data_IF_533468551679
#
_entry.id   IF_533468551679
#
_cell.length_a   1.000
_cell.length_b   1.000
_cell.length_c   1.000
_cell.angle_alpha   90.00
_cell.angle_beta   90.00
_cell.angle_gamma   90.00
#
_symmetry.space_group_name_H-M   'P 1'
#
loop_
_entity.id
_entity.type
_entity.pdbx_description
1 polymer ?
#
# COMPACT_ATOMS: atom_id res chain seq x y z
N UNK A 1 -22.69 -8.19 -8.81
CA UNK A 1 -21.74 -8.68 -9.18
C UNK A 1 -21.17 -9.47 -10.75
N UNK A 2 -22.91 -10.16 -10.68
CA UNK A 2 -22.76 -11.01 -11.87
C UNK A 2 -23.11 -10.04 -13.24
N UNK A 3 -23.12 -8.82 -13.35
CA UNK A 3 -23.41 -8.36 -14.28
C UNK A 3 -21.78 -7.70 -15.29
N UNK A 4 -20.94 -7.90 -14.56
CA UNK A 4 -19.66 -7.52 -14.46
C UNK A 4 -18.90 -8.39 -15.94
N UNK A 5 -18.86 -9.68 -15.14
CA UNK A 5 -18.39 -11.10 -16.03
C UNK A 5 -18.80 -11.00 -17.18
N UNK A 6 -20.31 -10.82 -17.24
CA UNK A 6 -20.93 -10.74 -18.66
C UNK A 6 -20.43 -9.96 -19.70
N UNK A 7 -20.66 -8.26 -19.39
CA UNK A 7 -19.77 -7.27 -19.88
C UNK A 7 -18.55 -7.09 -20.24
N UNK A 8 -17.66 -7.99 -19.83
CA UNK A 8 -16.48 -8.20 -19.64
C UNK A 8 -16.07 -9.33 -20.78
N UNK A 9 -16.85 -10.38 -20.77
CA UNK A 9 -16.67 -11.94 -21.59
C UNK A 9 -17.22 -11.10 -23.13
N UNK A 10 -17.55 -10.39 -22.74
CA UNK A 10 -18.16 -10.00 -24.76
C UNK A 10 -17.29 -9.03 -25.12
N UNK A 11 -16.89 -8.17 -24.35
CA UNK A 11 -15.67 -7.45 -24.82
C UNK A 11 -14.34 -8.13 -25.07
N UNK A 12 -14.30 -8.99 -24.37
CA UNK A 12 -13.05 -10.39 -24.79
C UNK A 12 -13.27 -10.79 -26.58
N UNK A 13 -14.45 -11.12 -26.61
CA UNK A 13 -14.95 -12.20 -27.90
C UNK A 13 -15.14 -11.08 -28.75
N UNK A 14 -14.90 -9.76 -28.88
CA UNK A 14 -15.47 -9.33 -29.71
C UNK A 14 -14.42 -7.80 -30.02
N UNK A 15 -13.13 -7.74 -29.33
CA UNK A 15 -12.03 -6.80 -29.03
C UNK A 15 -11.62 -6.72 -30.72
N UNK A 16 -11.53 -5.25 -30.72
CA UNK A 16 -10.30 -4.02 -31.78
C UNK A 16 -9.78 -3.26 -30.95
N UNK A 17 -7.99 -3.59 -31.26
CA UNK A 17 -7.56 -2.83 -31.05
C UNK A 17 -7.55 -1.48 -31.02
N UNK A 18 -8.43 -0.65 -30.97
CA UNK A 18 -8.70 0.61 -31.15
C UNK A 18 -9.28 1.26 -29.60
N UNK A 19 -9.24 2.72 -29.67
CA UNK A 19 -9.29 3.70 -28.34
C UNK A 19 -11.12 3.32 -28.42
N UNK A 20 -11.51 3.51 -28.71
CA UNK A 20 -13.35 3.62 -29.20
C UNK A 20 -13.66 1.93 -29.01
N UNK A 21 -13.28 1.09 -29.15
CA UNK A 21 -13.74 -0.10 -29.07
C UNK A 21 -12.74 -1.18 -28.13
N UNK A 22 -11.58 -0.09 -28.05
CA UNK A 22 -11.29 -1.49 -26.44
C UNK A 22 -11.11 -0.42 -24.96
N UNK A 23 -10.85 0.58 -25.38
CA UNK A 23 -9.86 1.53 -24.14
C UNK A 23 -11.63 2.27 -23.67
N UNK A 24 -12.89 3.07 -24.20
CA UNK A 24 -13.66 3.39 -23.85
C UNK A 24 -14.89 2.50 -22.96
N UNK A 25 -14.86 1.28 -23.81
CA UNK A 25 -15.62 0.10 -22.93
C UNK A 25 -15.07 -0.40 -21.79
N UNK A 26 -13.97 -0.30 -21.96
CA UNK A 26 -13.64 -1.02 -20.89
C UNK A 26 -13.04 -0.10 -19.35
N UNK A 27 -12.97 1.26 -19.39
CA UNK A 27 -12.96 2.35 -19.03
C UNK A 27 -14.59 2.54 -17.88
N UNK A 28 -15.53 1.96 -18.55
CA UNK A 28 -17.03 1.90 -18.60
C UNK A 28 -17.43 1.13 -17.14
N UNK A 29 -16.90 -0.44 -17.51
CA UNK A 29 -16.41 -1.21 -16.72
C UNK A 29 -15.80 -1.60 -15.87
N UNK A 30 -14.80 -0.50 -15.63
CA UNK A 30 -13.93 -0.34 -14.62
C UNK A 30 -14.15 0.74 -13.85
N UNK A 31 -15.40 2.15 -14.31
CA UNK A 31 -15.49 2.66 -14.06
C UNK A 31 -16.65 2.51 -12.47
N UNK A 32 -17.58 2.07 -12.96
CA UNK A 32 -18.60 1.10 -12.24
C UNK A 32 -17.67 0.57 -10.87
N UNK A 33 -16.63 -0.48 -11.22
CA UNK A 33 -16.09 -0.76 -9.84
C UNK A 33 -15.12 0.69 -9.35
N UNK A 34 -14.57 1.27 -9.41
CA UNK A 34 -14.12 2.21 -9.29
C UNK A 34 -14.90 3.27 -8.10
N UNK A 35 -16.44 3.30 -8.72
CA UNK A 35 -17.50 4.16 -7.95
C UNK A 35 -17.43 3.39 -6.32
N UNK A 36 -17.56 2.03 -6.81
CA UNK A 36 -17.92 1.14 -5.68
C UNK A 36 -16.73 1.15 -4.72
N UNK A 37 -15.74 0.85 -5.33
CA UNK A 37 -14.33 1.56 -4.55
C UNK A 37 -14.00 2.48 -3.98
N UNK A 38 -14.40 3.80 -4.43
CA UNK A 38 -14.55 4.92 -4.11
C UNK A 38 -15.62 5.11 -2.86
N UNK A 39 -16.71 4.63 -2.68
CA UNK A 39 -17.61 3.99 -1.31
C UNK A 39 -16.86 3.56 -0.19
N UNK A 40 -16.18 2.47 -0.50
CA UNK A 40 -15.37 1.43 0.24
C UNK A 40 -14.49 2.53 0.98
N UNK A 41 -13.44 3.47 -0.13
CA UNK A 41 -12.45 3.85 0.36
C UNK A 41 -12.77 4.90 1.12
N UNK A 42 -13.76 5.56 0.88
CA UNK A 42 -14.31 6.53 2.06
C UNK A 42 -14.86 6.12 3.33
N UNK A 43 -15.64 5.35 3.50
CA UNK A 43 -15.89 4.48 4.09
C UNK A 43 -14.58 4.00 5.48
N UNK A 44 -13.59 3.13 4.55
CA UNK A 44 -12.35 3.46 5.48
C UNK A 44 -11.94 4.26 5.62
N UNK A 45 -12.09 5.70 5.52
CA UNK A 45 -11.80 7.17 5.88
C UNK A 45 -12.19 7.32 7.04
N UNK A 46 -13.72 7.21 7.24
CA UNK A 46 -14.50 8.58 7.87
C UNK A 46 -14.98 7.23 9.04
N UNK A 47 -14.71 5.87 8.87
CA UNK A 47 -15.26 4.64 9.72
C UNK A 47 -14.20 4.30 10.35
N UNK A 48 -13.40 4.17 10.91
CA UNK A 48 -12.04 3.52 11.51
C UNK A 48 -12.32 3.05 13.18
N UNK A 49 -13.14 1.59 12.76
CA UNK A 49 -12.79 1.44 14.31
C UNK A 49 -12.20 0.39 14.41
N UNK A 50 -12.02 0.52 16.03
CA UNK A 50 -11.19 -0.47 16.12
C UNK A 50 -11.00 -2.49 15.72
N UNK A 51 -11.85 -2.69 15.38
CA UNK A 51 -12.05 -4.12 14.90
C UNK A 51 -11.39 -4.05 13.62
N UNK A 52 -11.81 -2.66 12.47
CA UNK A 52 -11.30 -2.43 11.45
C UNK A 52 -9.84 -2.45 11.10
N UNK A 53 -8.92 -1.64 12.52
CA UNK A 53 -7.66 -1.76 12.99
C UNK A 53 -7.15 -3.14 12.96
N UNK A 54 -7.38 -3.98 13.58
CA UNK A 54 -6.99 -5.32 14.32
C UNK A 54 -7.48 -6.14 12.73
N UNK A 55 -8.46 -5.67 11.90
CA UNK A 55 -8.45 -6.72 11.02
C UNK A 55 -7.06 -6.58 9.82
N UNK A 56 -7.22 -5.04 10.04
CA UNK A 56 -6.06 -4.46 8.76
C UNK A 56 -4.43 -4.99 9.44
N UNK A 57 -4.06 -5.13 10.74
CA UNK A 57 -3.34 -5.52 11.65
C UNK A 57 -2.42 -7.32 10.55
N UNK A 58 -3.86 -8.02 10.72
CA UNK A 58 -3.86 -9.44 10.33
C UNK A 58 -3.42 -9.25 8.56
N UNK A 59 -3.80 -8.25 8.15
CA UNK A 59 -3.46 -7.44 6.86
C UNK A 59 -1.90 -7.47 6.43
N UNK A 60 -1.31 -6.90 7.63
CA UNK A 60 -0.31 -6.02 7.24
C UNK A 60 1.38 -6.62 7.50
N UNK A 61 0.97 -8.24 8.08
CA UNK A 61 1.77 -9.72 7.95
C UNK A 61 2.15 -9.94 6.52
N UNK A 62 0.67 -9.92 5.32
CA UNK A 62 0.61 -9.46 3.69
C UNK A 62 1.36 -9.46 3.32
N UNK A 63 1.66 -7.59 3.71
CA UNK A 63 2.04 -6.63 3.02
C UNK A 63 3.66 -6.57 2.84
N UNK A 64 4.03 -7.27 4.25
CA UNK A 64 5.16 -7.66 4.36
C UNK A 64 5.88 -8.73 3.82
N UNK A 65 4.67 -9.88 3.40
CA UNK A 65 5.02 -11.25 2.89
C UNK A 65 5.57 -10.60 1.01
N UNK A 66 4.21 -9.62 0.96
CA UNK A 66 5.42 -9.37 -0.65
C UNK A 66 6.02 -8.53 -0.71
N UNK A 67 6.45 -7.37 0.06
CA UNK A 67 7.91 -6.76 0.06
C UNK A 67 8.51 -7.65 0.30
N UNK A 68 8.92 -8.59 0.94
CA UNK A 68 9.94 -9.52 1.09
C UNK A 68 10.07 -10.54 0.02
N UNK A 69 8.96 -10.98 -0.75
CA UNK A 69 9.36 -11.95 -1.94
C UNK A 69 9.78 -10.95 -2.60
N UNK A 70 9.36 -9.95 -3.19
CA UNK A 70 10.12 -8.88 -4.13
C UNK A 70 11.52 -8.73 -4.03
N UNK A 71 11.90 -8.50 -3.19
CA UNK A 71 13.14 -8.23 -2.46
C UNK A 71 14.09 -9.45 -2.77
N UNK A 72 13.67 -10.71 -2.14
CA UNK A 72 13.95 -11.90 -2.11
C UNK A 72 14.22 -12.44 -3.65
N UNK A 73 13.00 -12.18 -4.46
CA UNK A 73 13.46 -12.72 -5.98
C UNK A 73 14.37 -11.32 -6.72
N UNK A 74 14.67 -10.07 -6.13
CA UNK A 74 15.45 -9.37 -6.97
C UNK A 74 16.89 -9.57 -6.39
N UNK A 75 17.71 -9.65 -5.43
CA UNK A 75 18.51 -10.01 -4.46
C UNK A 75 19.45 -11.04 -4.40
N UNK A 76 18.22 -12.44 -4.43
CA UNK A 76 19.29 -13.28 -4.05
C UNK A 76 18.87 -14.53 -4.62
N UNK A 77 17.43 -14.29 -5.85
CA UNK A 77 17.22 -15.69 -6.62
C UNK A 77 17.92 -15.23 -7.81
N UNK A 78 18.29 -16.72 -8.46
CA UNK A 78 19.16 -16.56 -10.11
C UNK A 78 18.56 -17.61 -10.57
N UNK A 79 17.63 -16.88 -11.76
CA UNK A 79 17.24 -17.54 -12.43
C UNK A 79 17.56 -18.44 -13.50
N UNK A 80 17.40 -19.78 -14.03
CA UNK A 80 17.83 -20.61 -14.30
C UNK A 80 19.22 -21.90 -13.06
N UNK A 81 18.64 -21.58 -12.03
CA UNK A 81 19.49 -21.94 -10.77
C UNK A 81 17.97 -23.43 -10.60
N UNK A 82 18.32 -24.23 -9.52
CA UNK A 82 17.83 -25.06 -9.00
C UNK A 82 16.67 -24.65 -8.11
N UNK A 83 16.34 -23.43 -8.11
CA UNK A 83 14.95 -22.98 -6.89
C UNK A 83 14.45 -22.58 -8.13
N UNK A 84 12.96 -23.01 -8.08
CA UNK A 84 12.01 -22.02 -8.75
C UNK A 84 11.72 -20.76 -7.59
N UNK A 85 10.83 -19.64 -8.73
CA UNK A 85 10.08 -18.48 -8.00
C UNK A 85 9.05 -19.17 -6.77
N UNK A 86 8.57 -20.43 -7.37
CA UNK A 86 7.65 -20.34 -5.78
C UNK A 86 8.33 -21.32 -4.96
N UNK A 87 9.41 -21.82 -4.90
CA UNK A 87 10.21 -21.94 -4.29
C UNK A 87 10.81 -20.89 -2.43
N UNK A 88 10.81 -19.69 -3.50
CA UNK A 88 11.58 -18.48 -2.88
C UNK A 88 9.85 -18.18 -2.24
N UNK A 89 8.64 -17.94 -2.90
CA UNK A 89 7.56 -17.65 -2.03
C UNK A 89 7.34 -18.63 -0.81
N UNK A 90 7.74 -19.65 -0.96
CA UNK A 90 6.87 -20.46 0.08
C UNK A 90 8.39 -20.77 1.76
N UNK A 91 9.41 -19.97 0.98
CA UNK A 91 10.93 -19.83 1.82
C UNK A 91 10.07 -18.71 2.87
N UNK A 92 9.73 -17.44 1.74
CA UNK A 92 9.19 -16.30 2.40
C UNK A 92 8.38 -15.98 3.16
N UNK A 93 7.16 -16.94 2.89
CA UNK A 93 6.03 -17.31 3.73
C UNK A 93 5.90 -17.73 5.11
N UNK A 94 7.57 -18.69 5.19
CA UNK A 94 7.58 -19.66 6.70
C UNK A 94 8.10 -18.48 8.13
N UNK A 95 8.03 -16.62 7.62
CA UNK A 95 8.14 -16.42 7.97
C UNK A 95 7.71 -15.26 8.74
N UNK A 96 6.63 -14.78 7.08
CA UNK A 96 5.69 -13.80 6.87
C UNK A 96 4.20 -14.46 6.67
N UNK A 97 3.92 -15.67 6.94
CA UNK A 97 2.38 -16.38 7.20
C UNK A 97 2.57 -17.36 8.40
N UNK A 98 1.22 -17.01 8.91
CA UNK A 98 1.02 -18.18 10.10
C UNK A 98 0.90 -19.91 9.19
N UNK A 99 0.19 -19.79 7.96
CA UNK A 99 -0.55 -20.69 7.43
C UNK A 99 0.28 -20.68 6.07
N UNK A 100 1.40 -21.71 5.73
CA UNK A 100 1.53 -22.02 4.78
C UNK A 100 1.15 -21.80 3.17
N UNK A 101 1.58 -21.28 2.33
CA UNK A 101 0.86 -21.03 1.27
C UNK A 101 0.46 -22.56 0.74
N UNK A 102 -0.61 -22.60 -0.34
CA UNK A 102 -0.94 -24.26 -0.84
C UNK A 102 0.69 -24.22 -1.99
N UNK A 103 0.64 -25.97 -2.50
CA UNK A 103 1.80 -26.12 -3.67
C UNK A 103 1.36 -25.63 -4.88
N UNK A 104 -0.01 -25.01 -4.74
CA UNK A 104 -0.90 -25.10 -6.10
C UNK A 104 -0.78 -22.99 -6.04
N UNK A 105 -0.29 -22.44 -4.80
CA UNK A 105 -0.26 -21.26 -4.83
C UNK A 105 0.63 -20.51 -6.16
N UNK A 106 -0.48 -19.80 -7.05
CA UNK A 106 0.68 -19.13 -8.62
C UNK A 106 0.37 -17.13 -8.55
N UNK A 107 0.26 -17.04 -7.44
CA UNK A 107 0.00 -15.53 -7.20
C UNK A 107 0.90 -14.37 -7.59
N UNK A 108 2.40 -14.89 -7.95
CA UNK A 108 3.07 -14.31 -8.36
C UNK A 108 3.02 -14.46 -9.73
N UNK A 109 2.27 -14.97 -10.38
CA UNK A 109 1.91 -14.53 -11.80
C UNK A 109 0.61 -13.52 -12.40
N UNK A 110 -0.03 -12.96 -10.95
CA UNK A 110 -0.42 -11.95 -10.88
C UNK A 110 -0.01 -10.58 -10.45
N UNK A 111 1.29 -10.76 -9.94
CA UNK A 111 1.92 -10.24 -9.13
C UNK A 111 2.14 -8.71 -10.18
N UNK A 112 1.58 -7.90 -11.04
CA UNK A 112 1.85 -7.15 -11.71
C UNK A 112 2.61 -5.64 -11.18
N UNK A 113 2.86 -5.74 -10.22
CA UNK A 113 3.24 -4.47 -9.78
C UNK A 113 4.99 -4.30 -9.78
N UNK A 114 5.44 -5.70 -9.56
CA UNK A 114 6.75 -6.22 -9.65
C UNK A 114 7.34 -6.36 -11.28
N UNK A 115 6.49 -7.51 -11.96
CA UNK A 115 6.24 -7.68 -13.41
C UNK A 115 6.12 -6.53 -14.24
N UNK A 116 5.16 -5.86 -14.17
CA UNK A 116 5.01 -4.95 -15.57
C UNK A 116 4.37 -3.68 -14.61
N UNK A 117 4.81 -3.05 -13.43
CA UNK A 117 4.69 -2.08 -12.77
C UNK A 117 6.04 -1.49 -12.68
N UNK A 118 5.80 -0.62 -11.86
CA UNK A 118 7.13 0.62 -11.56
C UNK A 118 7.53 -0.03 -9.68
N UNK A 119 7.15 -0.99 -9.19
CA UNK A 119 7.46 -1.77 -8.43
C UNK A 119 8.58 -3.01 -7.52
N UNK A 120 9.47 -3.16 -8.81
CA UNK A 120 10.07 -4.32 -9.23
C UNK A 120 11.11 -3.68 -8.14
N UNK A 121 11.71 -4.32 -6.97
CA UNK A 121 12.65 -3.97 -6.26
C UNK A 121 12.32 -3.50 -5.10
N UNK A 122 10.81 -2.96 -5.13
CA UNK A 122 10.61 -1.55 -4.38
C UNK A 122 9.03 -1.91 -4.16
N UNK A 123 8.23 -2.84 -3.98
CA UNK A 123 7.46 -3.28 -3.37
C UNK A 123 7.12 -2.81 -1.78
N UNK A 124 8.34 -2.72 -1.06
CA UNK A 124 8.23 -1.98 0.28
C UNK A 124 8.01 -0.31 0.57
N UNK A 125 8.11 0.30 -0.91
CA UNK A 125 8.02 1.29 -0.97
C UNK A 125 6.77 1.94 -0.10
N UNK A 126 5.06 0.88 -0.31
CA UNK A 126 4.29 0.89 0.90
C UNK A 126 4.24 1.14 2.32
N UNK A 127 4.80 0.23 2.65
CA UNK A 127 5.11 0.22 4.11
C UNK A 127 6.25 1.54 4.29
N UNK A 128 7.26 1.98 4.11
CA UNK A 128 7.95 3.27 3.99
C UNK A 128 7.22 4.22 3.71
N UNK A 129 6.24 4.21 2.40
CA UNK A 129 5.87 5.99 2.99
C UNK A 129 4.88 6.01 3.80
N UNK A 130 4.28 4.72 4.58
CA UNK A 130 2.98 4.88 5.70
C UNK A 130 4.06 4.71 7.09
N UNK A 131 5.11 4.68 7.03
CA UNK A 131 5.75 5.67 8.28
C UNK A 131 6.07 6.80 8.23
N UNK A 132 6.23 7.45 7.00
CA UNK A 132 6.24 8.86 6.43
C UNK A 132 4.96 9.17 6.98
N UNK A 133 3.89 9.02 6.14
CA UNK A 133 2.26 9.40 6.51
C UNK A 133 1.79 9.47 7.97
N UNK A 134 2.47 8.50 8.28
CA UNK A 134 2.12 8.27 9.91
C UNK A 134 2.96 8.86 10.71
N UNK A 135 3.60 9.58 10.77
CA UNK A 135 4.84 10.22 11.51
C UNK A 135 4.33 12.04 10.91
N UNK A 136 4.02 12.29 9.70
CA UNK A 136 3.86 13.24 9.49
C UNK A 136 2.25 13.42 9.85
N UNK A 137 1.36 12.51 9.92
CA UNK A 137 0.00 12.90 10.43
C UNK A 137 0.16 13.09 12.12
N UNK A 138 1.01 12.47 12.70
CA UNK A 138 1.31 12.68 14.25
C UNK A 138 1.49 14.39 14.17
N UNK A 139 2.11 14.71 13.06
CA UNK A 139 2.51 16.26 13.57
C UNK A 139 1.24 16.98 14.04
N UNK A 140 0.02 16.60 13.04
CA UNK A 140 -1.23 16.98 13.83
C UNK A 140 -1.97 16.69 15.04
N UNK A 141 -1.47 15.71 15.04
CA UNK A 141 -1.98 15.06 16.80
C UNK A 141 -1.42 16.05 17.60
N UNK A 142 0.11 16.14 17.63
CA UNK A 142 0.84 16.65 18.07
C UNK A 142 0.53 18.36 18.46
N UNK A 143 0.13 18.96 17.62
CA UNK A 143 -1.04 20.21 17.44
C UNK A 143 -1.79 20.48 17.82
N UNK A 144 -2.43 19.30 18.13
CA UNK A 144 -4.18 19.21 18.81
C UNK A 144 -5.39 19.35 17.80
N UNK A 145 -5.80 18.39 16.98
CA UNK A 145 -7.36 17.70 16.06
C UNK A 145 -8.19 18.78 16.74
N UNK A 146 -8.10 19.25 17.83
CA UNK A 146 -9.47 19.76 18.31
C UNK A 146 -9.28 21.36 17.87
N UNK A 147 -8.28 21.65 17.68
CA UNK A 147 -7.64 23.66 17.55
C UNK A 147 -7.76 23.54 15.82
N UNK A 148 -8.69 24.10 15.47
CA UNK A 148 -9.02 24.75 14.02
C UNK A 148 -7.80 25.25 13.61
N UNK A 149 -7.44 26.21 14.40
CA UNK A 149 -6.26 27.03 13.83
C UNK A 149 -4.94 26.36 14.11
N UNK A 150 -4.53 25.75 15.35
CA UNK A 150 -2.93 24.53 14.98
C UNK A 150 -3.39 24.01 13.87
N UNK A 151 -4.68 23.01 13.32
CA UNK A 151 -4.64 22.59 12.25
C UNK A 151 -4.36 23.25 10.69
N UNK A 152 -4.85 24.34 11.03
CA UNK A 152 -4.46 25.61 9.70
C UNK A 152 -3.29 25.75 9.44
N UNK A 153 -2.68 25.98 10.69
CA UNK A 153 -0.93 26.05 10.66
C UNK A 153 -0.32 24.99 9.96
N UNK A 154 -0.62 23.79 10.52
CA UNK A 154 0.15 22.22 10.10
C UNK A 154 0.13 22.09 9.15
N UNK A 155 -1.66 22.54 8.33
CA UNK A 155 -1.79 22.01 6.81
C UNK A 155 -1.31 22.93 5.72
N UNK A 156 -0.94 24.10 6.51
CA UNK A 156 0.19 25.23 5.52
C UNK A 156 1.33 24.94 5.46
N UNK A 157 2.01 24.30 6.91
CA UNK A 157 3.12 23.66 6.71
C UNK A 157 3.44 22.60 5.35
N UNK A 158 2.54 22.21 5.81
CA UNK A 158 2.85 20.61 4.91
C UNK A 158 2.45 21.06 2.98
N UNK A 159 1.33 21.86 3.24
CA UNK A 159 1.29 22.53 1.67
C UNK A 159 2.50 22.97 1.27
N UNK A 160 3.23 24.13 1.78
CA UNK A 160 4.43 24.25 1.47
C UNK A 160 5.25 23.69 1.39
N UNK A 161 5.55 22.59 2.25
CA UNK A 161 7.04 21.91 1.79
C UNK A 161 6.62 20.41 0.83
N UNK A 162 5.83 19.38 1.66
CA UNK A 162 5.58 18.21 1.09
C UNK A 162 4.98 18.43 -0.24
N UNK A 163 3.90 18.86 -0.52
CA UNK A 163 3.16 18.84 -1.73
C UNK A 163 3.84 20.23 -2.92
N UNK A 164 4.69 21.42 -2.51
CA UNK A 164 5.16 22.17 -2.94
C UNK A 164 6.79 22.19 -3.24
N UNK A 165 7.67 21.60 -3.04
CA UNK A 165 8.35 20.84 -3.38
C UNK A 165 9.09 19.73 -4.57
N UNK A 166 8.08 19.01 -4.31
CA UNK A 166 8.15 17.97 -5.91
C UNK A 166 9.66 17.28 -5.44
N UNK A 167 10.17 17.01 -6.66
CA UNK A 167 11.29 16.40 -6.56
C UNK A 167 12.27 17.41 -6.62
N UNK A 168 12.30 18.80 -6.49
CA UNK A 168 13.35 19.74 -6.38
C UNK A 168 14.52 19.86 -4.92
N UNK A 169 14.13 19.29 -4.25
CA UNK A 169 14.95 18.86 -3.26
C UNK A 169 14.76 17.63 -2.47
N UNK A 170 15.75 17.11 -1.49
CA UNK A 170 15.72 15.81 -1.08
C UNK A 170 14.69 14.87 -0.94
N UNK A 171 13.84 13.83 -0.67
CA UNK A 171 12.72 13.69 0.29
C UNK A 171 12.66 13.81 1.34
N UNK A 172 13.71 13.32 2.10
CA UNK A 172 14.22 13.57 3.58
C UNK A 172 14.46 14.67 4.03
N UNK A 173 14.77 16.15 3.29
CA UNK A 173 14.97 17.17 4.00
C UNK A 173 13.95 17.79 3.59
N UNK A 174 12.58 17.59 2.63
CA UNK A 174 11.35 18.02 2.78
C UNK A 174 10.68 17.68 4.09
N UNK A 175 11.16 15.93 4.53
CA UNK A 175 9.93 15.94 5.53
C UNK A 175 10.57 16.31 6.58
N UNK A 176 11.98 16.64 7.04
CA UNK A 176 12.49 17.48 8.53
C UNK A 176 12.28 18.64 8.21
N UNK A 177 12.34 19.22 7.13
CA UNK A 177 11.87 20.73 7.24
C UNK A 177 9.92 20.90 7.57
N UNK A 178 9.11 19.72 7.14
CA UNK A 178 7.91 19.86 7.73
C UNK A 178 7.99 19.60 9.21
N UNK A 179 8.40 18.10 9.47
CA UNK A 179 8.27 17.86 10.54
C UNK A 179 9.27 18.10 11.94
N UNK A 180 9.78 18.93 11.29
CA UNK A 180 11.20 19.38 12.44
C UNK A 180 12.13 18.16 12.98
N UNK A 181 12.02 17.28 12.84
CA UNK A 181 13.14 16.17 12.93
C UNK A 181 12.84 15.01 11.87
N UNK A 182 14.00 13.88 12.04
CA UNK A 182 14.10 12.58 11.19
C UNK A 182 12.53 11.73 11.14
N UNK A 183 12.56 11.04 10.16
CA UNK A 183 10.92 10.77 10.28
C UNK A 183 11.48 9.09 11.71
N UNK A 184 10.33 8.80 12.23
CA UNK A 184 9.97 7.94 13.39
C UNK A 184 8.72 6.71 12.84
N UNK A 185 9.13 5.50 12.98
CA UNK A 185 8.10 4.55 13.14
C UNK A 185 6.95 4.37 13.91
N UNK A 186 7.41 4.91 15.45
CA UNK A 186 6.64 4.82 16.46
C UNK A 186 5.15 5.62 16.39
N UNK A 187 4.92 6.62 15.42
CA UNK A 187 3.22 6.84 14.95
C UNK A 187 2.74 5.82 13.91
N UNK A 188 3.28 5.32 13.30
CA UNK A 188 2.64 3.79 12.54
C UNK A 188 2.41 2.78 13.36
N UNK A 189 3.40 2.64 14.48
CA UNK A 189 3.31 1.50 15.14
C UNK A 189 2.31 1.57 16.39
N UNK A 190 1.75 3.20 16.84
CA UNK A 190 0.83 3.63 17.56
C UNK A 190 -0.47 3.37 17.15
N UNK A 191 -0.53 3.91 15.97
CA UNK A 191 -2.01 3.76 15.19
C UNK A 191 -2.78 2.85 14.87
N UNK A 192 -1.61 1.82 14.53
CA UNK A 192 -1.93 -0.19 14.36
C UNK A 192 -2.42 -0.37 15.88
N UNK A 193 -1.83 -0.24 16.57
CA UNK A 193 -1.90 -0.88 17.96
C UNK A 193 -0.77 -1.86 18.06
N UNK A 194 0.59 -1.90 17.51
CA UNK A 194 1.49 -2.64 17.76
C UNK A 194 2.72 -2.15 18.39
N UNK A 195 2.83 -0.75 19.59
CA UNK A 195 3.55 -0.64 20.50
C UNK A 195 3.36 -1.70 21.84
N UNK A 196 4.68 -2.41 22.01
CA UNK A 196 4.68 -3.04 23.02
C UNK A 196 3.92 -2.44 24.21
N UNK A 197 2.64 -3.45 24.86
CA UNK A 197 2.29 -2.64 25.82
C UNK A 197 3.31 -3.14 27.25
N UNK A 198 3.33 -1.90 27.37
CA UNK A 198 4.72 -1.99 28.10
C UNK A 198 4.42 -2.93 29.70
N UNK A 199 5.12 -4.04 29.18
CA UNK A 199 5.35 -5.11 30.71
C UNK A 199 5.72 -4.42 32.18
N UNK A 200 3.95 -3.80 32.70
CA UNK A 200 4.27 -3.83 34.01
C UNK A 200 5.54 -4.68 35.31
N UNK A 201 6.32 -4.61 35.51
CA UNK A 201 7.20 -5.35 36.70
C UNK A 201 6.29 -5.09 37.67
#
# INVERSE_FOLDING_TARGET
MCVQEDDLDELERTVEPTWSKLVEPLEKIVDKLSVVWGMVNHLKAVKDTAELRAAIEEVQVKQLKFATTDLELHLNYVPGGSASIYDVDQRVSKRTQIIPPLPEDRFLCGFSHIFAGGYAAGYYSYKWAEVLSADAFSAFEDAGLDDNKAVEETGHKFRETILALGGGKAPLEVFVEFRGREPSPEALLRHNGLLAATASA
#
